data_IF_535107886373
#
_entry.id   IF_535107886373
#
_cell.length_a   1.000
_cell.length_b   1.000
_cell.length_c   1.000
_cell.angle_alpha   90.00
_cell.angle_beta   90.00
_cell.angle_gamma   90.00
#
_symmetry.space_group_name_H-M   'P 1'
#
loop_
_entity.id
_entity.type
_entity.pdbx_description
1 polymer ?
#
# COMPACT_ATOMS: atom_id res chain seq x y z
N UNK A 1 -11.17 -6.19 -30.31
CA UNK A 1 -10.88 -5.08 -30.51
C UNK A 1 -9.94 -4.76 -29.13
N UNK A 2 -8.78 -4.43 -29.61
CA UNK A 2 -7.47 -4.32 -28.43
C UNK A 2 -7.53 -2.94 -28.55
N UNK A 3 -7.94 -1.90 -27.91
CA UNK A 3 -7.79 -0.63 -27.85
C UNK A 3 -6.25 -0.20 -27.88
N UNK A 4 -5.61 0.74 -28.60
CA UNK A 4 -4.80 1.26 -28.85
C UNK A 4 -4.09 1.49 -27.47
N UNK A 5 -2.66 0.73 -27.61
CA UNK A 5 -1.59 0.93 -26.74
C UNK A 5 -1.21 2.40 -25.61
N UNK A 6 -2.04 2.69 -25.40
CA UNK A 6 -1.90 4.36 -24.67
C UNK A 6 -0.83 3.74 -23.92
N UNK A 7 0.40 4.59 -23.80
CA UNK A 7 1.72 4.76 -22.78
C UNK A 7 0.65 5.14 -21.57
N UNK A 8 0.66 4.04 -21.02
CA UNK A 8 0.05 4.28 -18.97
C UNK A 8 1.17 5.24 -18.53
N UNK A 9 0.68 6.12 -17.94
CA UNK A 9 1.98 6.59 -16.88
C UNK A 9 2.31 5.67 -16.15
N UNK A 10 3.36 5.50 -15.98
CA UNK A 10 3.57 4.20 -14.73
C UNK A 10 3.39 5.39 -12.93
N UNK A 11 3.77 6.48 -13.44
CA UNK A 11 2.99 7.82 -12.21
C UNK A 11 1.60 7.97 -12.58
N UNK A 12 0.50 7.31 -11.83
CA UNK A 12 -0.90 7.83 -12.03
C UNK A 12 -1.08 8.24 -10.36
N UNK A 13 -2.37 9.54 -10.19
CA UNK A 13 -2.01 9.91 -8.82
C UNK A 13 -3.04 8.58 -7.86
N UNK A 14 -3.62 7.79 -8.20
CA UNK A 14 -3.76 6.46 -7.80
C UNK A 14 -2.22 5.73 -7.12
N UNK A 15 -1.63 5.48 -8.13
CA UNK A 15 -0.30 4.91 -7.76
C UNK A 15 0.88 5.38 -6.55
N UNK A 16 0.43 6.91 -6.56
CA UNK A 16 1.15 7.46 -5.71
C UNK A 16 0.06 7.83 -4.33
N UNK A 17 -0.91 7.54 -3.81
CA UNK A 17 -1.79 7.50 -3.03
C UNK A 17 -1.51 6.04 -2.41
N UNK A 18 -1.24 5.43 -3.15
CA UNK A 18 -1.32 3.76 -3.01
C UNK A 18 0.38 3.53 -2.08
N UNK A 19 1.31 4.44 -2.79
CA UNK A 19 2.97 4.11 -2.36
C UNK A 19 2.75 5.24 -0.80
N UNK A 20 2.19 6.11 -0.65
CA UNK A 20 2.30 7.19 0.08
C UNK A 20 1.17 6.54 1.27
N UNK A 21 0.46 5.93 1.43
CA UNK A 21 -0.54 4.96 2.08
C UNK A 21 0.33 3.46 3.15
N UNK A 22 1.05 3.13 1.29
CA UNK A 22 1.50 1.64 1.74
C UNK A 22 2.84 2.22 2.81
N UNK A 23 3.63 3.46 2.71
CA UNK A 23 4.54 3.83 3.49
C UNK A 23 4.39 4.52 4.78
N UNK A 24 3.60 4.95 4.87
CA UNK A 24 2.98 5.23 6.09
C UNK A 24 2.33 3.92 7.10
N UNK A 25 1.63 3.28 6.27
CA UNK A 25 0.99 2.21 7.30
C UNK A 25 2.51 1.31 7.64
N UNK A 26 3.48 1.00 6.86
CA UNK A 26 4.87 0.31 7.15
C UNK A 26 5.62 0.84 8.35
N UNK A 27 5.66 2.11 8.38
CA UNK A 27 6.01 3.29 9.41
C UNK A 27 5.62 3.30 10.84
N UNK A 28 4.09 3.40 10.75
CA UNK A 28 3.30 3.27 11.81
C UNK A 28 3.33 1.90 12.73
N UNK A 29 3.20 0.85 11.59
CA UNK A 29 3.81 -0.34 11.89
C UNK A 29 5.16 -0.52 12.89
N UNK A 30 6.06 -0.12 12.17
CA UNK A 30 7.40 0.18 12.24
C UNK A 30 7.26 0.47 13.69
N UNK A 31 6.84 1.54 13.57
CA UNK A 31 6.62 2.55 15.52
C UNK A 31 6.00 2.27 16.38
N UNK A 32 4.93 1.88 15.64
CA UNK A 32 4.21 1.47 17.25
C UNK A 32 4.18 0.00 17.50
N UNK A 33 4.27 -0.97 16.66
CA UNK A 33 4.75 -2.51 17.57
C UNK A 33 5.71 -2.95 17.28
N UNK A 34 6.45 -2.41 16.66
CA UNK A 34 8.11 -3.38 16.81
C UNK A 34 8.96 -2.22 17.76
N UNK A 35 8.75 -0.85 17.76
CA UNK A 35 9.72 -0.03 18.51
C UNK A 35 9.14 -0.17 20.25
N UNK A 36 7.66 0.49 19.84
CA UNK A 36 6.68 0.99 21.37
C UNK A 36 6.29 -0.25 21.81
N UNK A 37 6.02 -1.12 21.25
CA UNK A 37 4.66 -2.26 21.96
C UNK A 37 3.49 -1.95 21.92
N UNK A 38 2.85 -1.13 21.34
CA UNK A 38 1.70 -0.73 20.99
C UNK A 38 0.32 -1.27 20.70
N UNK A 39 0.36 -2.52 21.39
CA UNK A 39 -0.76 -3.31 20.33
C UNK A 39 -1.93 -2.68 20.40
N UNK A 40 -2.55 -1.86 21.45
CA UNK A 40 -4.18 -1.29 20.47
C UNK A 40 -4.14 -0.05 19.49
N UNK A 41 -2.64 0.84 19.54
CA UNK A 41 -3.04 1.60 18.58
C UNK A 41 -2.56 0.90 17.02
N UNK A 42 -2.73 -0.73 16.52
CA UNK A 42 -2.83 -0.88 15.54
C UNK A 42 -4.16 -0.30 14.68
N UNK A 43 -4.69 0.28 14.88
CA UNK A 43 -6.31 0.09 14.45
C UNK A 43 -5.86 1.77 14.11
N UNK A 44 -4.65 2.14 14.00
CA UNK A 44 -4.27 3.16 13.01
C UNK A 44 -3.35 3.12 11.70
N UNK A 45 -3.01 2.01 12.23
CA UNK A 45 -2.23 1.32 10.87
C UNK A 45 -3.38 0.86 9.54
N UNK A 46 -4.80 0.37 9.94
CA UNK A 46 -5.41 -0.04 9.39
C UNK A 46 -6.40 1.10 8.28
N UNK A 47 -6.14 2.39 8.68
CA UNK A 47 -6.60 3.60 7.84
C UNK A 47 -5.54 3.72 6.36
N UNK A 48 -4.42 4.00 6.73
CA UNK A 48 -3.83 4.14 5.27
C UNK A 48 -3.83 2.48 5.11
N UNK A 49 -3.38 1.62 5.47
CA UNK A 49 -3.49 0.19 5.09
C UNK A 49 -4.65 -0.01 4.37
N UNK A 50 -5.65 0.23 4.37
CA UNK A 50 -6.85 -0.07 3.79
C UNK A 50 -7.09 0.69 2.67
N UNK A 51 -6.91 1.80 2.56
CA UNK A 51 -6.77 3.01 1.58
C UNK A 51 -5.74 2.78 0.36
N UNK A 52 -4.39 2.72 1.31
CA UNK A 52 -3.11 1.92 -0.27
C UNK A 52 -4.01 0.73 -1.01
N UNK A 53 -4.38 0.09 -0.07
CA UNK A 53 -4.76 -1.84 -1.02
C UNK A 53 -5.78 -1.27 -1.70
N UNK A 54 -6.64 -0.01 -1.20
CA UNK A 54 -7.95 -0.04 -2.55
C UNK A 54 -7.17 0.66 -3.27
N UNK A 55 -6.45 1.86 -3.52
CA UNK A 55 -6.12 2.54 -4.17
C UNK A 55 -4.97 1.63 -4.87
N UNK A 56 -4.21 1.11 -4.55
CA UNK A 56 -2.91 0.11 -5.33
C UNK A 56 -3.79 -1.03 -6.21
N UNK A 57 -4.55 -1.66 -5.78
CA UNK A 57 -6.01 -2.51 -6.45
C UNK A 57 -6.00 -1.81 -7.94
N UNK A 58 -6.71 -0.77 -7.49
CA UNK A 58 -7.69 -0.06 -8.70
C UNK A 58 -6.53 0.55 -9.49
N UNK A 59 -5.18 1.19 -9.27
CA UNK A 59 -4.44 1.43 -9.94
C UNK A 59 -3.33 0.06 -10.69
N UNK A 60 -3.21 -1.00 -10.36
CA UNK A 60 -2.72 -1.86 -11.01
C UNK A 60 -4.00 -2.71 -11.92
N UNK A 61 -5.02 -2.61 -11.42
CA UNK A 61 -6.15 -3.38 -12.18
C UNK A 61 -6.65 -2.21 -13.46
N UNK A 62 -6.34 -0.82 -13.39
CA UNK A 62 -6.65 -0.11 -14.56
C UNK A 62 -5.24 0.58 -15.33
N UNK A 63 -4.49 0.39 -14.75
CA UNK A 63 -3.28 1.53 -15.55
C UNK A 63 -1.81 0.19 -15.31
N UNK A 64 -2.05 -0.77 -14.74
CA UNK A 64 -0.92 -1.95 -14.80
C UNK A 64 0.39 -1.18 -14.18
N UNK A 65 0.48 -0.28 -13.20
CA UNK A 65 1.36 0.19 -12.47
C UNK A 65 2.28 -0.22 -11.64
N UNK A 66 3.53 -0.33 -12.08
CA UNK A 66 4.35 -1.23 -11.29
C UNK A 66 4.90 -0.32 -9.96
N UNK A 67 4.38 1.14 -9.64
CA UNK A 67 4.50 1.68 -8.53
C UNK A 67 3.81 1.27 -7.72
N UNK A 68 2.66 1.02 -8.07
CA UNK A 68 1.55 0.72 -7.27
C UNK A 68 1.42 -0.68 -6.60
N UNK A 69 2.41 -1.52 -7.21
CA UNK A 69 2.91 -2.82 -6.42
C UNK A 69 3.26 -2.31 -5.82
N UNK A 70 4.67 -1.47 -5.74
CA UNK A 70 5.36 -0.99 -4.48
C UNK A 70 4.45 -0.83 -3.09
N UNK A 71 3.73 0.07 -3.60
CA UNK A 71 2.98 0.39 -2.40
C UNK A 71 2.33 -0.46 -2.03
N UNK A 72 1.55 -1.11 -2.16
CA UNK A 72 0.81 -2.45 -1.92
C UNK A 72 1.59 -3.54 -0.91
N UNK A 73 3.07 -3.95 -1.62
CA UNK A 73 3.57 -4.76 -0.78
C UNK A 73 4.22 -4.10 0.63
N UNK A 74 4.34 -2.75 0.63
CA UNK A 74 4.69 -1.55 1.56
C UNK A 74 3.25 -1.81 2.45
N UNK A 75 2.15 -1.60 1.92
CA UNK A 75 0.86 -1.89 3.08
C UNK A 75 0.53 -2.98 3.28
N UNK A 76 0.82 -4.34 2.93
CA UNK A 76 0.78 -5.81 2.97
C UNK A 76 2.17 -6.03 4.10
N UNK A 77 3.04 -5.57 4.38
CA UNK A 77 4.48 -5.56 5.01
C UNK A 77 4.26 -6.05 6.34
N UNK A 78 3.38 -5.21 6.82
CA UNK A 78 2.93 -5.93 8.48
C UNK A 78 1.66 -7.05 8.30
N UNK A 79 1.10 -7.52 7.53
CA UNK A 79 0.54 -8.69 7.58
C UNK A 79 1.66 -9.83 7.45
N UNK A 80 2.67 -9.59 6.88
CA UNK A 80 3.88 -10.78 7.16
C UNK A 80 4.61 -10.98 8.06
N UNK A 81 4.92 -9.84 9.00
CA UNK A 81 5.38 -9.68 10.37
C UNK A 81 3.98 -10.05 11.29
N UNK A 82 3.04 -10.13 10.87
CA UNK A 82 1.59 -10.79 11.84
C UNK A 82 1.60 -12.49 11.35
N UNK A 83 1.96 -12.95 10.45
CA UNK A 83 2.05 -14.22 10.30
C UNK A 83 3.23 -15.18 10.25
N UNK A 84 4.39 -14.59 11.11
CA UNK A 84 5.66 -14.84 11.54
C UNK A 84 5.71 -15.30 12.96
N UNK A 85 4.71 -14.53 13.31
CA UNK A 85 4.14 -14.66 15.38
C UNK A 85 3.21 -15.72 15.05
#
# INVERSE_FOLDING_TARGET
MKAPARRQPAWTFASVVTLLCGLANAYLHWYLVMNEAMWPYIVFELIPGVLGLVCGVYAIYRYDSKVAWVGLLLALSPLITWLSV
#
